data_IF_204169082225
#
_entry.id   IF_204169082225
#
_cell.length_a   1.000
_cell.length_b   1.000
_cell.length_c   1.000
_cell.angle_alpha   90.00
_cell.angle_beta   90.00
_cell.angle_gamma   90.00
#
_symmetry.space_group_name_H-M   'P 1'
#
loop_
_entity.id
_entity.type
_entity.pdbx_description
1 polymer ?
#
# COMPACT_ATOMS: atom_id res chain seq x y z
N UNK A 1 43.55 17.36 -56.20
CA UNK A 1 43.77 16.66 -57.57
C UNK A 1 43.53 15.09 -57.98
N UNK A 2 42.34 14.52 -57.72
CA UNK A 2 42.30 13.57 -58.55
C UNK A 2 43.40 12.51 -58.58
N UNK A 3 43.47 11.35 -58.27
CA UNK A 3 43.28 9.62 -59.13
C UNK A 3 42.30 8.92 -58.31
N UNK A 4 41.12 8.78 -59.30
CA UNK A 4 40.09 7.55 -58.68
C UNK A 4 40.60 6.09 -58.83
N UNK A 5 39.38 5.52 -58.10
CA UNK A 5 39.38 4.28 -58.85
C UNK A 5 40.24 2.96 -59.14
N UNK A 6 40.02 1.57 -58.26
CA UNK A 6 38.62 0.69 -57.98
C UNK A 6 39.57 -0.32 -57.74
N UNK A 7 38.40 -1.11 -56.44
CA UNK A 7 39.09 -2.27 -56.50
C UNK A 7 38.07 -3.36 -55.69
N UNK A 8 37.00 -3.85 -55.75
CA UNK A 8 36.01 -4.59 -55.85
C UNK A 8 35.27 -5.33 -54.40
N UNK A 9 34.34 -5.29 -54.46
CA UNK A 9 33.87 -5.84 -53.43
C UNK A 9 33.00 -7.26 -53.65
N UNK A 10 33.51 -8.08 -52.60
CA UNK A 10 33.05 -9.46 -53.18
C UNK A 10 31.85 -9.76 -52.16
N UNK A 11 30.68 -9.84 -52.22
CA UNK A 11 29.81 -10.77 -51.43
C UNK A 11 30.16 -12.40 -51.32
N UNK A 12 30.87 -12.45 -49.88
CA UNK A 12 31.03 -13.94 -49.88
C UNK A 12 29.84 -14.19 -48.82
N UNK A 13 29.32 -15.37 -49.20
CA UNK A 13 27.72 -16.25 -48.72
C UNK A 13 28.17 -16.50 -46.96
N UNK A 14 27.05 -15.97 -46.83
CA UNK A 14 26.36 -16.61 -45.10
C UNK A 14 25.74 -17.69 -45.26
N UNK A 15 26.33 -18.73 -44.29
CA UNK A 15 25.51 -20.20 -43.69
C UNK A 15 24.69 -19.47 -43.24
N UNK A 16 23.24 -20.54 -44.20
CA UNK A 16 22.17 -20.50 -43.02
C UNK A 16 21.94 -21.67 -42.39
N UNK A 17 21.98 -21.34 -41.03
CA UNK A 17 21.92 -22.46 -40.26
C UNK A 17 20.47 -22.07 -39.27
N UNK A 18 19.73 -23.08 -39.86
CA UNK A 18 18.28 -23.19 -39.13
C UNK A 18 18.48 -23.69 -37.95
N UNK A 19 18.10 -23.88 -36.73
CA UNK A 19 18.37 -24.66 -35.39
C UNK A 19 16.96 -26.13 -35.72
N UNK A 20 17.20 -26.89 -35.79
CA UNK A 20 16.44 -28.18 -35.26
C UNK A 20 15.48 -28.17 -34.42
N UNK A 21 14.23 -27.16 -34.96
CA UNK A 21 12.92 -28.01 -33.97
C UNK A 21 12.96 -29.28 -33.11
N UNK A 22 13.54 -29.11 -31.61
CA UNK A 22 13.69 -30.42 -30.78
C UNK A 22 12.00 -30.19 -30.48
N UNK A 23 11.20 -31.09 -30.54
CA UNK A 23 10.09 -31.67 -30.46
C UNK A 23 9.53 -31.93 -28.76
N UNK A 24 8.59 -31.49 -27.72
CA UNK A 24 8.30 -31.95 -26.78
C UNK A 24 8.83 -33.53 -26.27
N UNK A 25 9.34 -33.56 -25.09
CA UNK A 25 9.00 -34.43 -24.84
C UNK A 25 9.06 -34.99 -23.21
N UNK A 26 8.03 -35.33 -22.15
CA UNK A 26 8.17 -35.73 -21.15
C UNK A 26 8.05 -35.26 -20.10
N UNK A 27 6.67 -35.06 -19.21
CA UNK A 27 6.98 -34.90 -17.61
C UNK A 27 7.31 -35.65 -17.42
N UNK A 28 8.31 -35.19 -16.61
CA UNK A 28 9.14 -35.73 -15.02
C UNK A 28 8.76 -35.31 -14.23
N UNK A 29 7.76 -35.83 -13.22
CA UNK A 29 7.70 -35.76 -11.65
C UNK A 29 8.62 -34.60 -11.05
N UNK A 30 8.21 -33.75 -10.43
CA UNK A 30 8.43 -32.55 -9.24
C UNK A 30 8.74 -33.51 -8.29
N UNK A 31 9.81 -34.35 -8.02
CA UNK A 31 10.04 -34.92 -6.64
C UNK A 31 9.61 -33.85 -5.88
N UNK A 32 9.20 -34.58 -4.68
CA UNK A 32 8.61 -33.89 -3.01
C UNK A 32 10.33 -34.08 -2.73
N UNK A 33 10.93 -32.89 -2.88
CA UNK A 33 12.25 -32.42 -2.28
C UNK A 33 12.22 -32.25 -0.65
N UNK A 34 13.27 -32.76 0.25
CA UNK A 34 13.28 -32.63 1.52
C UNK A 34 12.98 -31.32 2.27
N UNK A 35 12.79 -30.68 3.69
CA UNK A 35 12.11 -29.97 3.95
C UNK A 35 13.01 -28.61 3.90
N UNK A 36 12.52 -27.70 3.54
CA UNK A 36 13.36 -26.20 3.88
C UNK A 36 14.40 -25.50 3.20
N UNK A 37 14.57 -26.27 1.53
CA UNK A 37 15.24 -25.02 0.96
C UNK A 37 14.25 -24.07 0.57
N UNK A 38 14.58 -22.82 1.27
CA UNK A 38 14.08 -21.55 1.10
C UNK A 38 15.07 -21.15 -0.34
N UNK A 39 14.45 -21.16 -1.82
CA UNK A 39 15.17 -20.67 -2.30
C UNK A 39 15.89 -19.27 -2.73
N UNK A 40 16.89 -19.08 -2.63
CA UNK A 40 17.99 -17.82 -2.88
C UNK A 40 17.23 -16.77 -2.90
N UNK A 41 16.36 -16.98 -3.29
CA UNK A 41 15.34 -15.43 -3.99
C UNK A 41 14.73 -14.93 -2.46
N UNK A 42 14.09 -16.23 -2.52
CA UNK A 42 12.94 -15.94 -0.84
C UNK A 42 13.73 -15.96 0.25
N UNK A 43 15.15 -15.87 0.22
CA UNK A 43 15.94 -15.90 1.18
C UNK A 43 16.47 -14.13 1.04
N UNK A 44 17.19 -13.82 0.03
CA UNK A 44 16.95 -12.52 -0.25
C UNK A 44 16.11 -11.24 0.11
N UNK A 45 14.62 -11.82 -0.27
CA UNK A 45 13.71 -11.08 -0.05
C UNK A 45 13.13 -10.92 1.61
N UNK A 46 13.94 -11.84 2.00
CA UNK A 46 13.16 -11.69 3.61
C UNK A 46 14.36 -10.81 4.49
N UNK A 47 15.25 -11.14 3.83
CA UNK A 47 16.88 -10.26 4.02
C UNK A 47 16.16 -8.74 3.95
N UNK A 48 15.87 -8.34 3.08
CA UNK A 48 14.99 -6.69 2.16
C UNK A 48 14.17 -6.62 2.73
N UNK A 49 13.32 -7.36 3.30
CA UNK A 49 11.88 -7.15 4.48
C UNK A 49 12.26 -6.71 6.09
N UNK A 50 13.61 -7.79 6.51
CA UNK A 50 14.06 -7.31 7.47
C UNK A 50 14.75 -5.53 7.63
N UNK A 51 15.50 -5.46 6.51
CA UNK A 51 15.97 -4.47 6.57
C UNK A 51 15.54 -3.18 6.13
N UNK A 52 13.98 -3.23 5.59
CA UNK A 52 12.96 -2.37 5.57
C UNK A 52 12.58 -2.31 6.84
N UNK A 53 12.14 -3.19 7.50
CA UNK A 53 11.70 -3.09 8.76
C UNK A 53 12.77 -2.51 9.78
N UNK A 54 13.82 -2.99 9.58
CA UNK A 54 14.89 -2.26 10.66
C UNK A 54 14.93 -0.59 10.49
N UNK A 55 15.17 -0.18 8.79
CA UNK A 55 14.86 1.37 8.44
C UNK A 55 13.52 2.24 9.12
N UNK A 56 12.32 1.34 9.04
CA UNK A 56 11.33 2.24 9.70
C UNK A 56 11.38 2.20 10.95
N UNK A 57 11.83 1.06 12.05
CA UNK A 57 12.07 1.34 13.30
C UNK A 57 13.06 2.57 13.40
N UNK A 58 14.40 2.33 12.94
CA UNK A 58 14.89 3.62 13.31
C UNK A 58 14.53 5.40 12.96
N UNK A 59 13.54 5.40 12.03
CA UNK A 59 13.19 6.53 11.45
C UNK A 59 11.66 7.10 12.24
N UNK A 60 11.42 5.40 12.79
CA UNK A 60 10.21 6.09 14.17
C UNK A 60 10.84 6.52 15.53
N UNK A 61 12.23 5.85 15.80
CA UNK A 61 12.49 6.41 16.52
C UNK A 61 13.49 7.85 16.84
N UNK A 62 13.56 8.19 15.94
CA UNK A 62 14.11 9.67 15.45
C UNK A 62 13.29 10.51 15.78
N UNK A 63 11.67 10.26 15.03
CA UNK A 63 10.93 11.04 15.15
C UNK A 63 10.15 11.00 16.44
N UNK A 64 10.33 10.11 17.32
CA UNK A 64 9.78 10.12 19.04
C UNK A 64 11.21 10.65 19.70
N UNK A 65 12.18 10.66 19.03
CA UNK A 65 13.19 11.63 20.24
C UNK A 65 13.00 13.14 19.79
N UNK A 66 12.53 13.49 18.85
CA UNK A 66 12.11 14.56 18.49
C UNK A 66 10.81 15.43 18.86
N UNK A 67 9.97 14.23 18.95
CA UNK A 67 8.17 14.73 19.68
C UNK A 67 8.46 15.22 20.55
N UNK A 68 7.92 15.98 21.53
CA UNK A 68 7.57 16.77 22.64
C UNK A 68 6.20 16.37 23.44
N UNK A 69 6.52 16.34 24.65
CA UNK A 69 5.60 15.39 25.55
C UNK A 69 4.03 15.89 25.14
N UNK A 70 3.25 14.58 25.21
CA UNK A 70 2.00 14.24 24.67
C UNK A 70 1.05 15.46 25.43
N UNK A 71 1.34 15.45 26.84
CA UNK A 71 0.59 16.14 27.84
C UNK A 71 0.44 17.42 27.74
N UNK A 72 1.19 18.26 26.53
CA UNK A 72 1.19 19.73 26.14
C UNK A 72 0.07 19.56 24.58
N UNK A 73 0.21 18.65 23.58
CA UNK A 73 -1.11 17.95 22.78
C UNK A 73 -2.26 17.98 23.21
N UNK A 74 -2.26 16.92 24.32
CA UNK A 74 -3.61 17.00 25.20
C UNK A 74 -4.04 18.29 26.02
N UNK A 75 -3.62 18.58 26.29
CA UNK A 75 -3.71 20.12 26.88
C UNK A 75 -4.13 21.14 25.77
N UNK A 76 -3.90 21.28 24.91
CA UNK A 76 -4.41 22.01 23.71
C UNK A 76 -5.38 21.36 23.20
N UNK A 77 -5.26 20.34 22.83
CA UNK A 77 -6.84 19.67 22.89
C UNK A 77 -7.93 19.67 23.26
N UNK A 78 -7.31 19.54 25.04
CA UNK A 78 -8.87 19.48 25.56
C UNK A 78 -9.37 21.62 25.92
N UNK A 79 -8.30 22.64 25.96
CA UNK A 79 -8.62 23.78 25.65
C UNK A 79 -9.32 24.21 24.28
N UNK A 80 -8.90 23.37 23.18
CA UNK A 80 -9.64 23.99 21.55
C UNK A 80 -11.36 23.06 22.44
N UNK A 81 -11.29 22.08 22.57
CA UNK A 81 -12.54 21.51 22.78
C UNK A 81 -13.61 22.42 24.00
N UNK A 82 -12.72 22.84 25.21
CA UNK A 82 -12.96 23.83 25.94
C UNK A 82 -14.22 24.94 25.37
N UNK A 83 -13.28 25.34 24.51
CA UNK A 83 -13.31 27.10 23.97
C UNK A 83 -14.74 27.17 23.46
N UNK A 84 -15.74 26.44 22.96
CA UNK A 84 -16.27 26.21 22.05
C UNK A 84 -17.49 25.16 22.22
N UNK A 85 -19.04 25.68 22.84
CA UNK A 85 -19.78 24.63 23.19
C UNK A 85 -20.31 24.17 21.59
N UNK A 86 -20.22 22.35 21.72
CA UNK A 86 -20.70 22.00 21.11
C UNK A 86 -22.27 21.50 20.94
N UNK A 87 -23.18 22.25 19.78
CA UNK A 87 -24.58 22.07 20.03
C UNK A 87 -25.24 20.99 19.97
N UNK A 88 -24.30 19.74 19.73
CA UNK A 88 -25.00 18.42 19.80
C UNK A 88 -25.06 17.90 21.42
N UNK A 89 -24.04 18.89 22.44
CA UNK A 89 -23.89 18.05 23.49
C UNK A 89 -24.97 18.99 24.71
N UNK A 90 -25.66 17.80 25.76
CA UNK A 90 -26.59 18.81 26.68
C UNK A 90 -26.08 19.78 27.46
N UNK A 91 -24.29 20.62 27.53
CA UNK A 91 -24.34 21.67 27.78
C UNK A 91 -24.31 22.83 26.78
N UNK A 92 -24.42 22.74 26.02
CA UNK A 92 -25.17 23.98 25.02
C UNK A 92 -26.04 25.16 25.74
N UNK A 93 -25.53 25.99 25.89
CA UNK A 93 -26.12 26.92 26.43
C UNK A 93 -26.98 27.72 24.80
N UNK A 94 -28.16 27.35 24.60
CA UNK A 94 -28.66 27.60 23.27
C UNK A 94 -30.49 27.05 23.89
N UNK A 95 -31.30 27.81 23.10
CA UNK A 95 -32.49 27.64 22.91
C UNK A 95 -32.32 25.88 22.75
N UNK A 96 -33.23 24.92 23.34
CA UNK A 96 -33.48 23.70 23.16
C UNK A 96 -33.89 23.54 21.18
N UNK A 97 -33.43 23.37 20.70
CA UNK A 97 -33.88 23.06 19.28
C UNK A 97 -35.12 22.03 19.29
N UNK A 98 -35.83 22.43 19.67
CA UNK A 98 -37.26 21.12 19.34
C UNK A 98 -37.67 20.59 18.14
N UNK A 99 -36.74 20.78 16.93
CA UNK A 99 -36.95 19.57 15.94
C UNK A 99 -35.62 18.89 15.98
N UNK A 100 -34.77 18.84 17.01
CA UNK A 100 -33.86 17.91 16.92
C UNK A 100 -34.51 16.73 18.33
N UNK A 101 -35.11 16.87 19.33
CA UNK A 101 -35.74 16.42 20.06
C UNK A 101 -37.12 15.31 19.13
N UNK A 102 -37.33 15.75 18.58
CA UNK A 102 -37.97 15.17 17.22
C UNK A 102 -37.10 13.84 16.31
N UNK A 103 -36.02 14.47 16.50
CA UNK A 103 -35.42 13.42 15.93
C UNK A 103 -34.16 12.26 16.28
N UNK A 104 -33.89 12.86 17.74
CA UNK A 104 -33.11 11.78 18.63
C UNK A 104 -34.42 11.10 19.61
N UNK A 105 -35.27 11.59 19.63
CA UNK A 105 -36.48 11.17 21.01
C UNK A 105 -37.67 10.93 19.84
N UNK A 106 -37.45 10.62 18.82
CA UNK A 106 -38.81 9.99 18.19
C UNK A 106 -39.04 8.56 18.16
N UNK A 107 -40.18 8.07 18.87
CA UNK A 107 -40.55 7.23 19.39
C UNK A 107 -40.54 6.33 18.17
N UNK A 108 -39.80 5.09 17.75
CA UNK A 108 -39.56 4.08 17.02
C UNK A 108 -41.13 3.35 17.05
N UNK A 109 -41.53 3.53 18.10
CA UNK A 109 -42.92 2.92 18.21
C UNK A 109 -43.93 4.23 16.71
N UNK A 110 -44.65 2.75 15.93
CA UNK A 110 -45.48 3.04 14.72
C UNK A 110 -45.88 3.29 13.47
N UNK A 111 -45.09 4.12 12.93
CA UNK A 111 -44.64 4.21 11.99
C UNK A 111 -43.33 4.28 10.88
N UNK A 112 -43.27 3.11 10.40
CA UNK A 112 -42.34 2.50 9.65
C UNK A 112 -42.91 1.24 8.88
N UNK A 113 -44.15 1.34 8.82
CA UNK A 113 -44.24 0.01 7.54
C UNK A 113 -44.19 1.16 5.88
N UNK A 114 -43.10 1.03 5.81
CA UNK A 114 -43.17 1.14 4.32
C UNK A 114 -41.80 0.97 3.97
N UNK A 115 -41.49 -0.35 3.60
CA UNK A 115 -40.40 -1.12 3.01
C UNK A 115 -39.43 -0.01 2.28
N UNK A 116 -38.32 -1.00 2.23
CA UNK A 116 -36.98 -0.81 1.13
C UNK A 116 -36.89 -2.20 0.65
N UNK A 117 -36.71 -2.49 -0.49
CA UNK A 117 -36.22 -3.65 -1.34
C UNK A 117 -35.17 -3.27 -1.39
#
# INVERSE_FOLDING_TARGET
>A
MDKLEHQEHHPSAQPQHHPPSSSQSSGLESKSGPPNFVGKHRMAAAIAKLHNEIQIIQEELEQLETRGQSSIVCQEIISAVDSAPDALLPLTRGPANVAWDRWFNQDHGSRIRNRWI
#
